data_IF_521637245054
#
_entry.id   IF_521637245054
#
_cell.length_a   1.000
_cell.length_b   1.000
_cell.length_c   1.000
_cell.angle_alpha   90.00
_cell.angle_beta   90.00
_cell.angle_gamma   90.00
#
_symmetry.space_group_name_H-M   'P 1'
#
loop_
_entity.id
_entity.type
_entity.pdbx_description
1 polymer ?
#
# COMPACT_ATOMS: atom_id res chain seq x y z
N UNK A 1 -2.04 4.51 -33.13
CA UNK A 1 -2.74 4.36 -31.58
C UNK A 1 -1.88 3.05 -31.25
N UNK A 2 -1.04 2.81 -30.77
CA UNK A 2 -0.37 1.64 -29.53
C UNK A 2 -1.29 1.32 -27.99
N UNK A 3 -1.71 0.31 -28.11
CA UNK A 3 -2.18 -0.04 -26.78
C UNK A 3 -1.03 -0.26 -25.72
N UNK A 4 -1.23 0.95 -24.65
CA UNK A 4 0.43 0.07 -23.44
C UNK A 4 -0.11 -0.59 -22.70
N UNK A 5 0.53 -1.92 -22.66
CA UNK A 5 0.89 -3.26 -21.65
C UNK A 5 0.34 -3.19 -20.18
N UNK A 6 -0.97 -3.21 -20.52
CA UNK A 6 -1.15 -2.96 -19.28
C UNK A 6 -2.34 -4.30 -19.92
N UNK A 7 -1.22 -5.38 -19.42
CA UNK A 7 -1.98 -7.22 -19.13
C UNK A 7 -3.00 -7.00 -17.95
N UNK A 8 -4.32 -6.34 -18.11
CA UNK A 8 -5.17 -6.64 -17.25
C UNK A 8 -5.79 -8.07 -17.55
N UNK A 9 -5.15 -8.59 -16.04
CA UNK A 9 -5.49 -10.28 -16.62
C UNK A 9 -4.71 -10.83 -15.67
N UNK A 10 -3.25 -10.46 -15.00
CA UNK A 10 -2.52 -10.71 -14.27
C UNK A 10 -3.47 -10.81 -12.71
N UNK A 11 -3.17 -12.61 -12.39
CA UNK A 11 -3.67 -12.76 -10.65
C UNK A 11 -2.75 -11.61 -9.85
N UNK A 12 -1.39 -11.47 -10.42
CA UNK A 12 -0.31 -10.17 -9.92
C UNK A 12 -1.22 -8.89 -9.46
N UNK A 13 -2.16 -8.38 -10.45
CA UNK A 13 -2.61 -6.98 -9.97
C UNK A 13 -3.34 -6.64 -8.72
N UNK A 14 -4.07 -7.66 -8.05
CA UNK A 14 -4.79 -7.75 -6.62
C UNK A 14 -3.57 -8.11 -5.89
N UNK A 15 -3.21 -7.45 -4.67
CA UNK A 15 -2.56 -7.83 -3.97
C UNK A 15 -2.92 -7.31 -2.22
N UNK A 16 -3.39 -8.42 -1.09
CA UNK A 16 -3.74 -7.91 -0.28
C UNK A 16 -2.56 -8.74 0.75
N UNK A 17 -2.80 -7.79 1.84
CA UNK A 17 -2.16 -8.21 2.95
C UNK A 17 -2.52 -7.82 4.24
N UNK A 18 -2.87 -8.63 5.61
CA UNK A 18 -3.53 -9.04 6.70
C UNK A 18 -2.00 -8.41 7.56
N UNK A 19 -0.88 -9.61 7.68
CA UNK A 19 0.03 -9.42 8.15
C UNK A 19 1.22 -10.31 7.22
N UNK A 20 2.49 -10.04 7.68
CA UNK A 20 3.56 -10.43 6.82
C UNK A 20 4.56 -9.65 7.23
N UNK A 21 6.29 -9.82 6.19
CA UNK A 21 7.67 -9.80 7.33
C UNK A 21 7.48 -8.01 7.22
N UNK A 22 8.82 -7.54 8.50
CA UNK A 22 8.84 -6.56 8.48
C UNK A 22 10.67 -6.30 8.00
N UNK A 23 10.53 -4.91 7.93
CA UNK A 23 12.04 -4.54 7.48
C UNK A 23 12.58 -5.12 8.95
N UNK A 24 14.14 -5.31 9.13
CA UNK A 24 14.56 -5.31 10.69
C UNK A 24 15.31 -3.61 10.96
N UNK A 25 15.52 -3.27 10.32
CA UNK A 25 15.99 -1.75 10.34
C UNK A 25 14.51 -0.35 10.84
N UNK A 26 13.82 -0.38 9.45
CA UNK A 26 12.85 0.45 9.73
C UNK A 26 11.55 -0.22 10.48
N UNK A 27 11.63 -1.26 10.60
CA UNK A 27 10.01 -1.67 11.64
C UNK A 27 8.69 -2.08 10.83
N UNK A 28 9.09 -1.64 9.28
CA UNK A 28 7.79 -1.38 8.11
C UNK A 28 7.59 -2.64 7.63
N UNK A 29 6.14 -2.81 7.08
CA UNK A 29 6.17 -3.73 6.22
C UNK A 29 7.06 -3.87 4.89
N UNK A 30 7.51 -4.50 4.53
CA UNK A 30 8.52 -4.73 3.31
C UNK A 30 7.62 -4.08 2.09
N UNK A 31 8.28 -4.18 1.00
CA UNK A 31 7.50 -3.63 -0.27
C UNK A 31 7.53 -4.65 -1.55
N UNK A 32 6.38 -4.09 -1.58
CA UNK A 32 6.38 -5.34 -3.42
C UNK A 32 5.46 -6.12 -2.97
N UNK A 33 3.90 -7.34 -3.74
CA UNK A 33 3.83 -8.28 -4.07
C UNK A 33 4.56 -9.74 -3.57
N UNK A 34 5.79 -10.02 -4.11
CA UNK A 34 6.97 -10.85 -4.11
C UNK A 34 6.94 -11.02 -2.92
N UNK A 35 7.03 -10.03 -1.74
CA UNK A 35 7.95 -10.32 -0.34
C UNK A 35 6.60 -10.13 0.72
N UNK A 36 5.06 -10.26 0.16
CA UNK A 36 4.10 -10.27 0.84
C UNK A 36 3.94 -8.86 1.38
N UNK A 37 4.74 -7.65 1.05
CA UNK A 37 4.43 -6.50 0.88
C UNK A 37 3.51 -5.28 1.65
N UNK A 38 3.62 -4.43 2.13
CA UNK A 38 2.63 -3.58 2.88
C UNK A 38 2.33 -2.41 1.54
N UNK A 39 0.89 -2.00 1.45
CA UNK A 39 0.97 -0.57 0.90
C UNK A 39 1.75 0.57 1.44
N UNK A 40 1.94 1.33 1.07
CA UNK A 40 2.78 2.29 1.52
C UNK A 40 1.68 3.79 1.35
N UNK A 41 1.94 4.12 2.79
CA UNK A 41 0.68 5.12 3.07
C UNK A 41 2.10 6.03 3.12
N UNK A 42 1.39 7.17 2.55
CA UNK A 42 2.45 8.64 2.66
C UNK A 42 1.72 9.76 2.63
N UNK A 43 2.06 10.75 2.82
CA UNK A 43 1.73 12.74 3.07
C UNK A 43 0.64 12.37 2.90
N UNK A 44 0.15 12.22 1.10
CA UNK A 44 -0.77 12.62 0.45
C UNK A 44 -2.07 12.19 1.22
N UNK A 45 -1.72 10.84 1.47
CA UNK A 45 -3.01 9.98 2.15
C UNK A 45 -3.75 10.37 3.65
N UNK A 46 -2.21 10.89 4.05
CA UNK A 46 -2.32 11.38 5.65
C UNK A 46 -3.65 13.17 5.44
N UNK A 47 -2.92 13.73 3.86
CA UNK A 47 -3.48 14.84 3.77
C UNK A 47 -4.93 14.48 3.67
N UNK A 48 -5.04 13.22 2.91
CA UNK A 48 -6.89 13.18 2.75
C UNK A 48 -7.64 12.71 3.80
N UNK A 49 -6.91 12.31 4.79
CA UNK A 49 -7.94 11.60 5.85
C UNK A 49 -7.63 12.79 7.12
N UNK A 50 -6.92 13.47 6.82
CA UNK A 50 -6.97 14.88 7.98
C UNK A 50 -8.36 15.80 7.15
N UNK A 51 -8.04 15.96 6.02
CA UNK A 51 -9.47 16.91 5.35
C UNK A 51 -10.35 16.27 5.79
N UNK A 52 -10.91 15.11 5.53
CA UNK A 52 -12.33 14.30 6.05
C UNK A 52 -12.55 14.27 7.60
N UNK A 53 -10.99 14.81 8.87
CA UNK A 53 -11.77 14.69 9.88
C UNK A 53 -11.74 13.25 10.73
N UNK A 54 -11.05 12.24 9.69
CA UNK A 54 -10.66 10.97 10.33
C UNK A 54 -9.72 10.55 11.30
N UNK A 55 -9.29 11.89 12.25
CA UNK A 55 -8.19 11.70 13.35
C UNK A 55 -7.94 10.36 13.95
N UNK A 56 -9.20 9.79 14.29
CA UNK A 56 -8.90 8.10 14.56
C UNK A 56 -8.85 7.45 14.19
N UNK A 57 -8.60 7.13 12.58
CA UNK A 57 -8.25 6.38 11.45
C UNK A 57 -6.47 6.53 11.62
N UNK A 58 -6.51 7.71 11.15
CA UNK A 58 -4.91 8.71 11.05
C UNK A 58 -4.24 7.95 12.30
N UNK A 59 -4.38 7.93 13.44
CA UNK A 59 -3.85 7.66 14.69
C UNK A 59 -3.38 5.83 14.73
N UNK A 60 -4.35 5.12 14.05
CA UNK A 60 -4.24 3.58 14.12
C UNK A 60 -3.55 3.20 13.04
N UNK A 61 -3.28 3.67 11.47
CA UNK A 61 -2.36 3.33 10.25
C UNK A 61 -1.05 3.97 11.00
#
# INVERSE_FOLDING_TARGET
MQRAVGLAGDDREVHARATGPYSLITQQPLGGKARTGGQRFGEMEVWALEAYGAAYILQEL
#
